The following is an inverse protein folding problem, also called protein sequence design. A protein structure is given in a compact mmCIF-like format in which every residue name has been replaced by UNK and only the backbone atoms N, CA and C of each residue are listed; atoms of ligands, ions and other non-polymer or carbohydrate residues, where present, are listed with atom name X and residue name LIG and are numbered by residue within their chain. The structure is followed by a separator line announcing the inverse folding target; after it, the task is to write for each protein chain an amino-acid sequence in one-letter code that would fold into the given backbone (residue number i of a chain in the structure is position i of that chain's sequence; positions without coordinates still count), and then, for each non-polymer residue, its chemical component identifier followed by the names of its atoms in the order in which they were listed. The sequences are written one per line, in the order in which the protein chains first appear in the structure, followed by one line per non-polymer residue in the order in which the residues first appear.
data_IF_437920015351
#
_entry.id   IF_437920015351
#
_cell.length_a   1.000
_cell.length_b   1.000
_cell.length_c   1.000
_cell.angle_alpha   90.00
_cell.angle_beta   90.00
_cell.angle_gamma   90.00
#
_symmetry.space_group_name_H-M   'P 1'
#
loop_
_entity.id
_entity.type
_entity.pdbx_description
1 polymer ?
#
# COMPACT_ATOMS: atom_id res chain seq x y z
N UNK A 1 17.10 10.22 -25.41
CA UNK A 1 15.53 9.79 -25.62
C UNK A 1 14.92 9.83 -26.94
N UNK A 2 14.22 9.25 -27.54
CA UNK A 2 13.26 9.50 -29.18
C UNK A 2 11.74 9.90 -28.45
N UNK A 3 11.51 11.09 -29.01
CA UNK A 3 10.08 11.44 -27.90
C UNK A 3 8.86 11.34 -29.23
N UNK A 4 9.15 10.70 -30.83
CA UNK A 4 8.12 10.38 -31.35
C UNK A 4 8.14 8.84 -31.52
N UNK A 5 8.92 7.54 -30.96
CA UNK A 5 8.58 6.39 -30.73
C UNK A 5 7.70 6.26 -30.00
N UNK A 6 6.56 5.35 -29.45
CA UNK A 6 6.05 4.08 -29.10
C UNK A 6 6.99 3.80 -28.08
N UNK A 7 6.17 4.25 -26.60
CA UNK A 7 6.68 3.19 -25.64
C UNK A 7 5.63 2.32 -25.25
N UNK A 8 6.60 1.06 -24.20
CA UNK A 8 5.66 0.34 -23.96
C UNK A 8 4.83 1.10 -22.81
N UNK A 9 5.51 1.66 -21.23
CA UNK A 9 5.07 2.83 -20.64
C UNK A 9 4.24 3.81 -20.64
N UNK A 10 3.87 3.76 -21.99
CA UNK A 10 3.03 4.58 -22.22
C UNK A 10 1.73 4.25 -23.11
N UNK A 11 1.65 2.96 -23.25
CA UNK A 11 0.38 2.02 -23.78
C UNK A 11 0.56 2.24 -25.68
N UNK A 12 2.09 2.10 -25.98
CA UNK A 12 2.29 2.24 -27.39
C UNK A 12 2.11 3.53 -28.30
N UNK A 13 1.69 4.66 -26.89
CA UNK A 13 1.75 6.26 -27.34
C UNK A 13 3.21 6.68 -27.54
N UNK A 14 3.83 7.65 -28.24
CA UNK A 14 4.73 8.14 -27.88
C UNK A 14 4.94 9.32 -26.77
N UNK A 15 5.80 9.84 -26.46
CA UNK A 15 5.88 10.90 -25.51
C UNK A 15 5.33 11.98 -25.69
N UNK A 16 5.07 12.61 -27.28
CA UNK A 16 4.15 13.18 -28.25
C UNK A 16 3.30 13.38 -28.01
N UNK A 17 2.78 12.17 -28.28
CA UNK A 17 1.27 11.97 -28.19
C UNK A 17 0.62 11.60 -26.81
N UNK A 18 0.98 11.22 -26.11
CA UNK A 18 0.74 11.04 -24.76
C UNK A 18 0.47 12.26 -23.72
N UNK A 19 1.59 13.43 -23.85
CA UNK A 19 1.09 14.70 -23.99
C UNK A 19 0.61 15.75 -23.76
N UNK A 20 -0.19 15.55 -25.39
CA UNK A 20 -0.91 15.73 -26.14
C UNK A 20 -2.39 15.49 -25.83
N UNK A 21 -2.35 14.10 -25.42
CA UNK A 21 -3.81 13.87 -25.24
C UNK A 21 -4.42 13.14 -24.42
N UNK A 22 -3.19 12.76 -23.10
CA UNK A 22 -3.61 11.79 -22.04
C UNK A 22 -3.39 12.87 -20.82
N UNK A 23 -2.22 13.24 -20.69
CA UNK A 23 -1.24 14.01 -19.70
C UNK A 23 -2.07 15.03 -19.36
N UNK A 24 -2.45 14.75 -17.51
CA UNK A 24 -3.47 16.02 -17.15
C UNK A 24 -4.66 16.12 -17.58
N UNK A 25 -5.23 15.21 -18.80
CA UNK A 25 -6.36 15.53 -19.43
C UNK A 25 -7.55 14.15 -19.35
N UNK A 26 -6.73 12.89 -18.93
CA UNK A 26 -7.83 11.75 -18.95
C UNK A 26 -6.93 10.69 -18.11
N UNK A 27 -7.79 9.87 -16.96
CA UNK A 27 -7.11 8.52 -17.18
C UNK A 27 -6.63 7.37 -18.38
N UNK A 28 -5.58 6.71 -18.13
CA UNK A 28 -5.24 5.55 -19.29
C UNK A 28 -4.55 4.44 -18.41
N UNK A 29 -5.49 3.18 -18.70
CA UNK A 29 -5.23 2.11 -17.99
C UNK A 29 -3.82 1.34 -18.93
N UNK A 30 -2.86 0.85 -18.47
CA UNK A 30 -1.37 0.73 -19.77
C UNK A 30 -1.49 -0.90 -19.13
N UNK A 31 -1.65 -2.06 -19.64
CA UNK A 31 -1.73 -3.27 -19.13
C UNK A 31 -0.10 -3.63 -19.17
N UNK A 32 0.33 -4.25 -18.67
CA UNK A 32 1.85 -4.99 -19.08
C UNK A 32 2.59 -3.91 -18.89
N UNK A 33 2.66 -2.33 -18.68
CA UNK A 33 3.60 -1.04 -19.07
C UNK A 33 4.88 -1.38 -18.63
N UNK A 34 5.29 -2.60 -17.50
CA UNK A 34 6.49 -2.58 -17.11
C UNK A 34 6.71 -4.54 -17.36
N UNK A 35 7.48 -4.18 -18.65
CA UNK A 35 8.13 -6.03 -18.87
C UNK A 35 9.34 -6.44 -18.96
N UNK A 36 9.89 -5.32 -17.68
CA UNK A 36 11.20 -5.69 -17.40
C UNK A 36 11.26 -6.97 -16.18
N UNK A 37 9.89 -7.00 -15.64
CA UNK A 37 10.01 -8.36 -14.83
C UNK A 37 10.40 -9.87 -15.22
N UNK A 38 9.57 -9.33 -16.79
CA UNK A 38 9.64 -10.78 -17.14
C UNK A 38 10.79 -10.92 -18.34
N UNK A 39 11.20 -9.74 -18.68
CA UNK A 39 12.74 -10.14 -19.40
C UNK A 39 13.78 -9.74 -18.60
N UNK A 40 13.96 -9.54 -17.20
CA UNK A 40 15.35 -9.34 -16.83
C UNK A 40 15.16 -10.20 -15.07
N UNK A 41 14.04 -10.41 -15.26
CA UNK A 41 13.52 -11.33 -13.60
C UNK A 41 13.58 -10.31 -12.52
N UNK A 42 13.77 -9.04 -12.95
CA UNK A 42 13.92 -7.90 -11.38
C UNK A 42 12.76 -8.24 -11.01
N UNK A 43 12.43 -7.72 -9.20
CA UNK A 43 11.32 -7.85 -8.60
C UNK A 43 10.83 -6.72 -9.22
N UNK A 44 9.16 -6.76 -9.52
CA UNK A 44 8.42 -5.66 -9.38
C UNK A 44 8.26 -4.59 -8.74
N UNK A 45 8.71 -4.82 -7.09
CA UNK A 45 8.74 -3.77 -6.28
C UNK A 45 10.79 -3.57 -5.86
N UNK A 46 10.98 -2.60 -5.61
CA UNK A 46 12.63 -1.97 -5.49
C UNK A 46 12.75 -2.47 -4.15
N UNK A 47 11.27 -2.47 -2.87
CA UNK A 47 11.45 -2.67 -1.64
C UNK A 47 10.87 -3.85 -1.58
N UNK A 48 10.88 -4.56 -0.36
CA UNK A 48 10.30 -5.62 0.40
C UNK A 48 9.18 -5.46 1.73
N UNK A 49 8.34 -5.83 2.15
CA UNK A 49 7.84 -5.29 3.00
C UNK A 49 8.58 -4.89 4.32
N UNK A 50 9.38 -5.88 4.82
CA UNK A 50 10.06 -5.61 5.39
C UNK A 50 11.36 -4.30 5.77
N UNK A 51 11.87 -4.19 4.45
CA UNK A 51 11.99 -2.86 4.49
C UNK A 51 11.28 -1.70 4.48
N UNK A 52 10.36 -1.90 3.90
CA UNK A 52 9.61 -0.84 4.34
C UNK A 52 8.52 -0.85 5.61
N UNK A 53 8.87 -1.51 6.43
CA UNK A 53 8.57 -1.37 7.68
C UNK A 53 9.54 -0.98 8.76
N UNK A 54 10.64 -1.20 8.16
CA UNK A 54 12.36 -0.59 8.99
C UNK A 54 12.09 0.98 8.35
N UNK A 55 12.02 1.39 7.33
CA UNK A 55 11.58 2.71 6.66
C UNK A 55 10.15 3.22 7.36
N UNK A 56 9.38 2.80 7.70
CA UNK A 56 8.29 2.95 8.46
C UNK A 56 8.60 3.50 10.15
N UNK A 57 9.42 2.67 10.63
CA UNK A 57 9.70 2.91 12.20
C UNK A 57 11.14 4.25 12.11
N UNK A 58 11.20 4.78 11.23
CA UNK A 58 12.56 5.86 11.86
C UNK A 58 11.46 6.99 12.11
N UNK A 59 11.92 8.25 12.29
CA UNK A 59 11.40 9.79 12.40
C UNK A 59 11.16 10.63 11.40
N UNK A 60 11.68 10.34 10.55
CA UNK A 60 12.78 11.33 9.53
C UNK A 60 11.50 11.24 8.20
N UNK A 61 11.46 9.82 7.92
CA UNK A 61 9.98 9.11 6.69
C UNK A 61 8.79 10.31 7.48
N UNK A 62 7.94 9.79 6.60
CA UNK A 62 6.46 10.09 6.99
C UNK A 62 6.05 8.89 6.35
N UNK A 63 4.55 8.33 7.05
CA UNK A 63 3.95 7.25 7.55
C UNK A 63 2.91 7.56 8.14
N UNK A 64 1.93 6.50 7.51
CA UNK A 64 0.29 6.52 8.04
C UNK A 64 -0.16 5.17 7.33
N UNK A 65 -0.96 4.59 8.57
CA UNK A 65 -1.76 3.35 8.44
C UNK A 65 -3.12 3.39 8.74
N UNK A 66 -3.89 3.11 7.80
CA UNK A 66 -5.33 3.43 7.54
C UNK A 66 -5.68 1.91 7.39
N UNK A 67 -6.74 1.87 8.64
CA UNK A 67 -7.69 0.54 8.84
C UNK A 67 -8.90 0.66 8.96
N UNK A 68 -9.31 -0.03 7.99
CA UNK A 68 -11.10 -0.39 8.03
C UNK A 68 -11.44 -1.45 9.01
N UNK A 69 -12.59 -0.95 9.31
CA UNK A 69 -13.47 -1.96 10.23
C UNK A 69 -14.36 -2.60 9.12
N UNK A 70 -13.91 -3.89 8.60
CA UNK A 70 -14.44 -4.82 8.12
C UNK A 70 -15.12 -5.98 8.86
N UNK A 71 -16.16 -6.83 8.25
CA UNK A 71 -16.39 -7.83 8.82
C UNK A 71 -15.34 -8.64 8.87
N UNK A 72 -14.76 -9.43 9.68
CA UNK A 72 -13.65 -10.37 9.48
C UNK A 72 -12.67 -9.47 10.23
N UNK A 73 -12.55 -8.47 10.34
CA UNK A 73 -11.01 -8.06 10.34
C UNK A 73 -10.62 -7.85 11.68
N UNK A 74 -11.34 -8.35 12.80
CA UNK A 74 -10.85 -8.99 13.99
C UNK A 74 -10.21 -10.22 13.88
N UNK A 75 -8.77 -10.11 14.62
CA UNK A 75 -8.10 -11.65 14.53
C UNK A 75 -8.69 -12.48 15.43
N UNK A 76 -8.76 -13.68 14.97
CA UNK A 76 -8.81 -15.11 15.91
C UNK A 76 -8.37 -14.81 17.36
N UNK A 77 -9.00 -14.65 18.29
CA UNK A 77 -8.94 -14.40 19.45
C UNK A 77 -7.92 -16.08 20.11
N UNK A 78 -6.75 -15.65 20.55
CA UNK A 78 -6.24 -16.44 20.89
C UNK A 78 -6.42 -16.98 22.51
N UNK A 79 -6.85 -18.63 22.50
CA UNK A 79 -8.06 -19.25 23.21
C UNK A 79 -6.82 -18.88 24.97
N UNK A 80 -7.64 -18.06 25.65
CA UNK A 80 -7.01 -17.60 27.05
C UNK A 80 -8.26 -18.02 27.83
N UNK A 81 -8.38 -18.89 28.45
CA UNK A 81 -9.86 -19.29 29.20
C UNK A 81 -9.74 -18.46 30.46
N UNK A 82 -10.90 -17.24 30.07
CA UNK A 82 -11.14 -16.88 31.44
C UNK A 82 -12.51 -16.29 31.61
N UNK A 83 -13.20 -16.62 32.65
CA UNK A 83 -14.46 -16.88 32.78
C UNK A 83 -15.28 -15.60 33.31
N UNK A 84 -16.05 -14.87 32.68
CA UNK A 84 -16.46 -14.09 33.66
C UNK A 84 -17.47 -13.24 32.27
N UNK A 85 -19.20 -13.95 33.08
CA UNK A 85 -20.25 -13.86 32.32
C UNK A 85 -20.80 -12.26 32.15
N UNK A 86 -21.09 -11.41 31.04
CA UNK A 86 -21.33 -10.45 30.79
C UNK A 86 -22.51 -9.98 29.74
N UNK A 87 -23.60 -9.94 30.13
CA UNK A 87 -25.04 -9.74 29.56
C UNK A 87 -24.92 -9.32 28.25
N UNK A 88 -24.95 -9.89 26.79
CA UNK A 88 -24.79 -9.05 25.92
C UNK A 88 -26.34 -8.62 25.16
N UNK A 89 -25.77 -7.25 24.99
CA UNK A 89 -27.01 -5.81 24.48
C UNK A 89 -26.45 -5.98 23.01
N UNK A 90 -27.29 -6.66 22.21
CA UNK A 90 -26.95 -6.95 20.74
C UNK A 90 -26.65 -5.24 19.91
N UNK A 91 -25.60 -5.27 19.34
CA UNK A 91 -25.19 -3.94 19.00
C UNK A 91 -25.72 -3.84 17.46
N UNK A 92 -26.37 -2.50 16.81
CA UNK A 92 -26.73 -2.11 15.88
C UNK A 92 -25.79 -2.03 14.96
N UNK A 93 -26.09 -3.10 13.43
CA UNK A 93 -24.64 -2.71 12.72
C UNK A 93 -23.58 -1.38 12.98
N UNK A 94 -22.73 -1.32 13.44
CA UNK A 94 -21.76 -0.41 13.51
C UNK A 94 -21.61 0.11 12.02
N UNK A 95 -21.41 1.33 11.94
CA UNK A 95 -20.87 1.62 10.09
C UNK A 95 -19.62 1.73 10.26
N UNK A 96 -18.83 0.93 9.05
CA UNK A 96 -17.83 0.55 8.89
C UNK A 96 -16.73 1.86 9.17
N UNK A 97 -16.38 2.04 10.73
CA UNK A 97 -15.35 2.44 11.21
C UNK A 97 -13.89 2.85 10.10
N UNK A 98 -13.47 4.23 9.62
CA UNK A 98 -12.23 4.13 9.10
C UNK A 98 -11.52 5.35 10.54
N UNK A 99 -10.22 4.02 10.81
CA UNK A 99 -9.20 4.84 11.55
C UNK A 99 -7.94 5.44 10.98
N UNK A 100 -7.22 5.85 10.80
CA UNK A 100 -6.08 6.79 10.80
C UNK A 100 -5.55 6.95 11.77
N UNK A 101 -4.06 6.50 11.89
CA UNK A 101 -2.91 6.42 12.70
C UNK A 101 -1.67 7.18 11.76
N UNK A 102 -0.62 8.24 12.36
CA UNK A 102 0.56 8.29 12.28
C UNK A 102 1.61 8.16 12.63
N UNK A 103 2.95 8.06 12.52
CA UNK A 103 4.05 7.64 12.53
C UNK A 103 4.54 8.49 14.57
N UNK A 104 5.59 7.79 14.79
CA UNK A 104 6.49 6.85 14.64
C UNK A 104 5.97 5.39 14.55
N UNK A 105 6.00 4.64 13.79
CA UNK A 105 5.35 2.86 14.15
C UNK A 105 6.18 1.81 14.47
N UNK A 106 6.94 1.14 15.92
CA UNK A 106 7.43 0.22 16.23
C UNK A 106 6.70 -0.91 15.35
N UNK A 107 7.22 -1.62 14.99
CA UNK A 107 6.42 -2.92 14.42
C UNK A 107 5.63 -3.16 14.69
N UNK A 108 5.78 -3.28 16.59
CA UNK A 108 4.40 -3.86 17.36
C UNK A 108 3.26 -3.05 17.70
N UNK A 109 3.34 -2.24 17.04
CA UNK A 109 1.98 -0.77 17.05
C UNK A 109 0.87 -1.11 15.62
N UNK A 110 1.92 -1.54 14.24
CA UNK A 110 0.78 -2.32 13.62
C UNK A 110 0.11 -3.36 13.75
N UNK A 111 -0.41 -3.37 13.29
CA UNK A 111 -1.89 -4.52 13.16
C UNK A 111 -1.10 -5.81 12.43
N UNK A 112 -1.64 -6.83 13.10
CA UNK A 112 -1.18 -8.11 12.88
C UNK A 112 -1.23 -8.52 10.92
N UNK A 113 -0.11 -8.76 10.41
CA UNK A 113 -0.16 -8.80 8.98
C UNK A 113 -1.23 -9.86 8.37
N UNK A 114 -1.84 -10.81 9.26
CA UNK A 114 -3.15 -11.71 8.91
C UNK A 114 -4.52 -10.90 9.46
N UNK A 115 -4.16 -9.84 9.86
CA UNK A 115 -5.78 -8.95 9.89
C UNK A 115 -5.95 -8.45 8.75
N UNK A 116 -7.11 -8.44 7.75
CA UNK A 116 -7.51 -8.12 6.58
C UNK A 116 -8.02 -6.21 7.29
N UNK A 117 -8.03 -5.70 6.00
CA UNK A 117 -8.61 -4.22 6.07
C UNK A 117 -8.09 -3.32 6.36
N UNK A 118 -6.42 -3.54 6.50
CA UNK A 118 -5.70 -2.13 6.56
C UNK A 118 -4.45 -2.05 6.02
N UNK A 119 -3.93 -1.06 5.69
CA UNK A 119 -3.14 -0.40 4.95
C UNK A 119 -1.89 0.18 5.42
N UNK A 120 -0.65 0.10 5.12
CA UNK A 120 0.64 1.08 5.91
C UNK A 120 0.83 1.98 4.11
N UNK A 121 0.97 2.95 4.30
CA UNK A 121 1.63 4.30 3.77
C UNK A 121 3.02 4.68 3.89
N UNK A 122 4.05 5.04 3.17
CA UNK A 122 5.07 5.53 3.45
C UNK A 122 5.16 5.84 2.42
N UNK A 123 5.65 7.97 2.66
CA UNK A 123 6.23 8.82 2.27
C UNK A 123 7.51 8.84 1.48
N UNK A 124 7.80 9.40 0.75
CA UNK A 124 8.94 9.08 -0.17
C UNK A 124 10.56 8.75 -0.24
N UNK A 125 9.49 7.37 -0.46
CA UNK A 125 10.41 5.95 -0.69
C UNK A 125 11.55 5.97 -1.29
N UNK A 126 11.72 6.28 -2.31
CA UNK A 126 12.37 6.79 -3.47
C UNK A 126 13.85 8.01 -3.15
N UNK A 127 13.63 8.81 -1.79
CA UNK A 127 14.63 9.37 -1.14
C UNK A 127 15.39 8.22 -0.42
N UNK A 128 15.23 7.08 0.09
CA UNK A 128 15.29 6.10 0.68
C UNK A 128 15.78 4.69 0.14
N UNK A 129 15.51 4.50 -0.78
CA UNK A 129 15.50 3.23 -1.38
C UNK A 129 16.40 3.40 -2.53
N UNK A 130 17.68 2.90 -2.88
CA UNK A 130 18.46 3.42 -4.15
C UNK A 130 17.88 2.65 -5.40
N UNK A 131 17.18 1.42 -5.16
CA UNK A 131 17.00 0.68 -5.85
C UNK A 131 15.31 1.12 -6.69
N UNK A 132 15.02 2.30 -5.77
CA UNK A 132 13.88 2.82 -6.75
C UNK A 132 14.15 4.23 -7.77
N UNK A 133 15.26 4.28 -7.76
CA UNK A 133 16.01 5.14 -9.20
C UNK A 133 16.48 4.37 -9.79
#
# INVERSE_FOLDING_TARGET
MNLREPLALLGGLSPTAFMRDVWQKRPLLIRNALPLVAETGAPLAPVTPAQLFELASRDDVESRVVIQDVAGSAPKPKATKTKTRTKTRTPAPAAAGWQLKHRPFARRALPPLSQRGWTMLVQGADLHVQAAH
#
